data_IF_708505642184
#
_entry.id   IF_708505642184
#
_cell.length_a   1.000
_cell.length_b   1.000
_cell.length_c   1.000
_cell.angle_alpha   90.00
_cell.angle_beta   90.00
_cell.angle_gamma   90.00
#
_symmetry.space_group_name_H-M   'P 1'
#
loop_
_entity.id
_entity.type
_entity.pdbx_description
1 polymer ?
#
# COMPACT_ATOMS: atom_id res chain seq x y z
N UNK A 1 -12.42 -13.51 -34.47
CA UNK A 1 -12.53 -13.19 -32.78
C UNK A 1 -10.94 -13.12 -32.46
N UNK A 2 -10.85 -11.95 -31.90
CA UNK A 2 -9.21 -11.49 -30.94
C UNK A 2 -9.25 -12.28 -29.87
N UNK A 3 -8.27 -12.76 -30.04
CA UNK A 3 -7.84 -14.04 -28.86
C UNK A 3 -7.32 -12.88 -27.75
N UNK A 4 -8.04 -12.92 -27.02
CA UNK A 4 -7.67 -12.46 -25.18
C UNK A 4 -7.06 -12.32 -24.90
N UNK A 5 -5.99 -11.93 -24.06
CA UNK A 5 -4.63 -12.03 -23.75
C UNK A 5 -5.51 -12.92 -22.19
N UNK A 6 -4.69 -14.10 -21.57
CA UNK A 6 -4.95 -14.20 -20.11
C UNK A 6 -3.96 -13.90 -19.24
N UNK A 7 -4.31 -13.44 -18.18
CA UNK A 7 -3.48 -13.04 -17.22
C UNK A 7 -3.78 -13.54 -16.06
N UNK A 8 -3.02 -13.52 -14.73
CA UNK A 8 -2.85 -14.27 -13.66
C UNK A 8 -2.85 -12.95 -12.56
N UNK A 9 -3.96 -13.03 -11.49
CA UNK A 9 -4.22 -11.78 -10.80
C UNK A 9 -3.75 -12.60 -9.44
N UNK A 10 -2.93 -12.39 -8.66
CA UNK A 10 -2.26 -12.35 -6.99
C UNK A 10 -3.19 -11.59 -6.43
N UNK A 11 -4.29 -11.90 -5.83
CA UNK A 11 -5.16 -11.48 -4.65
C UNK A 11 -4.21 -11.08 -3.39
N UNK A 12 -3.89 -10.17 -2.85
CA UNK A 12 -3.09 -10.10 -1.88
C UNK A 12 -3.77 -10.50 -0.19
N UNK A 13 -3.98 -11.22 0.19
CA UNK A 13 -4.65 -11.05 1.36
C UNK A 13 -3.35 -11.87 2.40
N UNK A 14 -2.81 -10.58 3.17
CA UNK A 14 -1.93 -10.41 4.04
C UNK A 14 -2.45 -9.19 4.63
N UNK A 15 -2.11 -8.97 6.32
CA UNK A 15 -2.09 -7.95 6.72
C UNK A 15 -0.72 -7.21 7.05
N UNK A 16 -0.89 -5.43 6.31
CA UNK A 16 0.36 -4.67 6.86
C UNK A 16 1.31 -4.74 8.35
N UNK A 17 1.92 -4.42 8.50
CA UNK A 17 2.17 -3.98 9.82
C UNK A 17 2.13 -2.44 9.93
N UNK A 18 0.65 -2.65 10.96
CA UNK A 18 -0.19 -1.30 11.16
C UNK A 18 0.90 -0.29 11.98
N UNK A 19 0.73 0.91 11.64
CA UNK A 19 1.45 2.44 12.36
C UNK A 19 2.92 1.93 11.91
N UNK A 20 3.52 0.90 10.79
CA UNK A 20 4.68 0.92 10.39
C UNK A 20 4.97 0.93 8.79
N UNK A 21 4.91 2.47 8.41
CA UNK A 21 5.09 2.05 6.61
C UNK A 21 6.31 1.15 6.19
N UNK A 22 7.25 1.91 6.57
CA UNK A 22 8.80 1.03 6.38
C UNK A 22 8.55 -0.41 6.57
N UNK A 23 8.05 -0.89 7.49
CA UNK A 23 8.02 -2.22 7.93
C UNK A 23 6.96 -2.98 6.48
N UNK A 24 6.17 -2.23 6.66
CA UNK A 24 4.94 -2.60 5.10
C UNK A 24 5.12 -2.32 4.23
N UNK A 25 6.15 -1.11 3.71
CA UNK A 25 6.52 -1.52 2.53
C UNK A 25 7.54 -2.26 2.15
N UNK A 26 8.67 -2.88 2.70
CA UNK A 26 9.16 -4.26 3.01
C UNK A 26 8.30 -5.38 2.97
N UNK A 27 7.26 -5.49 3.32
CA UNK A 27 6.88 -6.52 2.87
C UNK A 27 5.78 -6.44 2.06
N UNK A 28 5.27 -5.21 1.58
CA UNK A 28 4.99 -5.66 0.30
C UNK A 28 5.81 -5.99 -1.01
N UNK A 29 6.93 -5.11 -1.00
CA UNK A 29 8.02 -5.57 -1.94
C UNK A 29 8.16 -7.09 -2.01
N UNK A 30 8.34 -7.77 -0.72
CA UNK A 30 8.44 -9.48 -0.84
C UNK A 30 7.00 -10.13 -1.34
N UNK A 31 6.15 -9.67 -1.05
CA UNK A 31 4.33 -10.45 -1.54
C UNK A 31 4.72 -10.06 -2.97
N UNK A 32 4.90 -8.50 -3.27
CA UNK A 32 5.23 -8.33 -4.69
C UNK A 32 6.44 -8.96 -5.63
N UNK A 33 7.21 -9.93 -5.04
CA UNK A 33 8.50 -10.77 -5.52
C UNK A 33 7.84 -12.42 -5.55
N UNK A 34 6.70 -12.15 -4.24
CA UNK A 34 6.39 -14.12 -4.23
C UNK A 34 5.24 -14.23 -5.78
N UNK A 35 4.11 -12.77 -5.65
CA UNK A 35 3.41 -13.18 -6.75
C UNK A 35 3.99 -13.55 -8.16
N UNK A 36 4.90 -12.45 -8.16
CA UNK A 36 5.71 -12.75 -9.75
C UNK A 36 6.59 -14.29 -9.97
N UNK A 37 6.92 -14.78 -8.74
CA UNK A 37 7.43 -16.26 -8.62
C UNK A 37 6.59 -17.31 -8.96
N UNK A 38 5.52 -17.51 -8.28
CA UNK A 38 4.60 -17.83 -9.12
C UNK A 38 3.53 -17.66 -9.91
N UNK A 39 4.32 -17.07 -10.81
CA UNK A 39 3.09 -16.59 -11.91
C UNK A 39 2.51 -15.44 -12.70
N UNK A 40 2.27 -14.77 -11.26
CA UNK A 40 1.12 -13.81 -11.16
C UNK A 40 2.03 -12.38 -12.45
N UNK A 41 0.70 -12.00 -13.06
CA UNK A 41 0.98 -10.66 -14.05
C UNK A 41 0.40 -9.23 -13.35
N UNK A 42 -0.57 -9.10 -12.18
CA UNK A 42 -0.98 -8.43 -11.31
C UNK A 42 -1.02 -8.92 -9.88
N UNK A 43 -0.61 -7.44 -9.42
CA UNK A 43 -0.56 -8.39 -7.28
C UNK A 43 -1.42 -7.30 -7.18
N UNK A 44 -2.51 -7.69 -6.37
CA UNK A 44 -3.57 -6.77 -5.40
C UNK A 44 -3.55 -6.56 -4.48
N UNK A 45 -3.57 -5.46 -3.92
CA UNK A 45 -3.49 -5.15 -2.27
C UNK A 45 -4.74 -5.03 -1.62
N UNK A 46 -5.03 -4.80 -0.16
CA UNK A 46 -6.67 -4.10 -0.36
C UNK A 46 -6.39 -2.50 -0.06
N UNK A 47 -7.59 -1.76 -0.17
CA UNK A 47 -7.77 -0.04 0.24
C UNK A 47 -6.82 0.45 1.65
N UNK A 48 -6.07 1.27 1.69
CA UNK A 48 -4.61 1.81 2.75
C UNK A 48 -4.12 0.48 3.09
N UNK A 49 -3.81 -0.24 2.32
CA UNK A 49 -3.03 -1.44 3.09
C UNK A 49 -1.58 -0.60 3.93
N UNK A 50 -0.78 0.46 3.10
CA UNK A 50 -0.20 1.17 3.54
C UNK A 50 -0.98 2.57 3.99
N UNK A 51 -0.44 2.69 5.61
CA UNK A 51 0.02 1.70 6.51
C UNK A 51 -0.82 1.31 7.55
N UNK A 52 -1.96 0.50 7.05
CA UNK A 52 -3.33 -0.24 7.40
C UNK A 52 -4.07 0.31 7.46
N UNK A 53 -5.63 -0.63 7.52
CA UNK A 53 -6.59 0.70 7.64
C UNK A 53 -7.12 1.36 8.77
N UNK A 54 -7.45 2.29 9.45
CA UNK A 54 -7.64 3.29 10.08
C UNK A 54 -8.67 2.60 11.13
N UNK A 55 -8.82 1.53 11.16
CA UNK A 55 -10.21 0.80 12.38
C UNK A 55 -10.12 2.33 13.81
N UNK A 56 -9.26 2.53 13.91
CA UNK A 56 -8.90 3.79 15.20
C UNK A 56 -10.21 4.57 14.97
N UNK A 57 -10.74 4.73 13.87
CA UNK A 57 -11.41 5.80 13.41
C UNK A 57 -12.78 5.78 13.90
N UNK A 58 -13.37 4.37 14.06
CA UNK A 58 -14.45 3.25 14.31
C UNK A 58 -14.10 3.38 15.88
N UNK A 59 -13.12 3.00 16.34
CA UNK A 59 -12.77 2.42 17.64
C UNK A 59 -13.73 3.05 18.70
N UNK A 60 -14.18 2.49 19.59
CA UNK A 60 -15.42 2.72 21.20
C UNK A 60 -14.50 3.24 22.00
N UNK A 61 -13.28 3.71 22.10
CA UNK A 61 -12.42 4.05 23.16
C UNK A 61 -13.13 5.58 23.32
N UNK A 62 -13.51 5.42 24.11
CA UNK A 62 -14.30 7.03 25.12
C UNK A 62 -12.49 8.16 25.55
N UNK A 63 -11.08 7.62 25.08
CA UNK A 63 -10.30 7.89 25.75
C UNK A 63 -9.67 8.98 24.45
N UNK A 64 -10.29 10.53 24.52
CA UNK A 64 -9.66 11.24 23.62
C UNK A 64 -7.66 11.51 23.15
N UNK A 65 -7.12 11.16 24.31
CA UNK A 65 -5.71 11.17 24.12
C UNK A 65 -5.09 9.92 23.15
N UNK A 66 -5.82 9.09 23.40
CA UNK A 66 -5.77 7.63 22.98
C UNK A 66 -6.36 7.83 20.97
N UNK A 67 -6.84 8.34 20.94
CA UNK A 67 -7.43 8.44 19.40
C UNK A 67 -6.66 9.78 18.86
N UNK A 68 -6.00 10.35 19.35
CA UNK A 68 -5.14 11.53 18.72
C UNK A 68 -3.85 11.07 18.76
N UNK A 69 -3.58 10.18 19.90
CA UNK A 69 -2.22 9.78 19.54
C UNK A 69 -2.15 8.82 18.07
N UNK A 70 -3.09 7.99 18.46
CA UNK A 70 -3.32 7.09 16.93
C UNK A 70 -3.32 7.82 15.68
N UNK A 71 -4.34 8.60 15.45
CA UNK A 71 -4.36 9.88 14.37
C UNK A 71 -3.37 10.32 13.90
N UNK A 72 -2.59 10.88 15.14
CA UNK A 72 -0.73 11.48 14.57
C UNK A 72 0.01 10.21 14.47
N UNK A 73 0.18 9.22 14.79
CA UNK A 73 0.74 7.70 14.64
C UNK A 73 0.36 7.25 13.09
N UNK A 74 -0.74 7.22 12.82
CA UNK A 74 -1.52 7.48 11.60
C UNK A 74 -0.91 8.23 10.37
N UNK A 75 -0.76 9.56 10.54
CA UNK A 75 -0.27 10.83 9.81
C UNK A 75 1.08 10.73 9.37
N UNK A 76 1.68 10.11 10.71
CA UNK A 76 3.33 10.14 10.48
C UNK A 76 4.26 9.18 9.76
N UNK A 77 2.92 7.51 10.06
CA UNK A 77 3.16 6.45 8.80
C UNK A 77 2.41 6.77 7.38
N UNK A 78 1.70 7.61 7.21
CA UNK A 78 1.33 8.02 5.92
C UNK A 78 2.86 8.24 4.73
N UNK A 79 2.59 7.80 3.64
CA UNK A 79 3.79 7.83 2.04
C UNK A 79 3.18 9.40 1.39
N UNK A 80 4.00 10.01 1.37
CA UNK A 80 4.15 10.81 0.16
C UNK A 80 3.85 10.54 -1.06
N UNK A 81 3.74 10.52 -1.99
CA UNK A 81 3.55 10.49 -3.14
C UNK A 81 3.90 11.68 -4.61
N UNK A 82 5.08 11.67 -5.33
CA UNK A 82 6.10 10.63 -4.91
C UNK A 82 6.67 10.55 -4.02
N UNK A 83 7.85 9.46 -3.72
CA UNK A 83 8.71 9.12 -2.15
C UNK A 83 9.19 8.00 -2.10
N UNK A 84 9.91 8.08 -1.33
CA UNK A 84 10.69 6.79 -1.17
C UNK A 84 9.91 5.54 -0.71
N UNK A 85 8.87 5.41 -0.68
CA UNK A 85 7.77 4.19 -0.65
C UNK A 85 7.21 3.87 -2.02
N UNK A 86 6.86 4.68 -2.79
CA UNK A 86 6.76 4.21 -3.79
C UNK A 86 7.93 4.14 -5.11
N UNK A 87 8.70 4.76 -4.66
CA UNK A 87 10.35 4.19 -5.10
C UNK A 87 10.79 3.20 -5.28
N UNK A 88 10.55 2.45 -3.87
CA UNK A 88 10.72 0.62 -3.30
C UNK A 88 9.97 -0.16 -3.97
N UNK A 89 8.66 0.76 -4.01
CA UNK A 89 7.36 -0.49 -4.57
C UNK A 89 7.37 -0.53 -6.42
N UNK A 90 8.15 0.72 -6.76
CA UNK A 90 8.30 0.49 -8.21
C UNK A 90 9.29 -0.69 -8.97
N UNK A 91 10.96 -0.05 -7.72
CA UNK A 91 11.52 -1.13 -7.89
C UNK A 91 11.14 -2.87 -8.18
N UNK A 92 10.36 -2.90 -7.27
CA UNK A 92 9.79 -4.41 -6.84
C UNK A 92 8.80 -4.56 -7.59
N UNK A 93 7.94 -4.25 -8.61
CA UNK A 93 7.28 -4.29 -9.61
C UNK A 93 8.08 -4.90 -10.67
N UNK A 94 9.35 -3.67 -10.83
CA UNK A 94 10.04 -3.82 -11.92
C UNK A 94 10.79 -5.02 -11.92
N UNK A 95 11.35 -5.56 -10.97
CA UNK A 95 12.00 -6.56 -10.72
C UNK A 95 11.25 -7.86 -10.78
N UNK A 96 10.00 -7.71 -10.08
CA UNK A 96 9.35 -9.09 -11.07
C UNK A 96 8.44 -9.21 -11.88
N UNK A 97 8.36 -8.13 -12.64
CA UNK A 97 7.66 -7.89 -13.89
C UNK A 97 6.41 -8.10 -13.96
N UNK A 98 5.79 -7.76 -13.15
CA UNK A 98 4.30 -7.58 -12.82
C UNK A 98 3.82 -6.30 -12.58
N UNK A 99 2.61 -5.87 -13.09
CA UNK A 99 1.75 -4.65 -12.57
C UNK A 99 1.54 -4.87 -11.67
N UNK A 100 1.55 -3.90 -10.31
CA UNK A 100 1.16 -4.22 -8.81
C UNK A 100 -0.23 -2.73 -8.65
N UNK A 101 -1.25 -2.92 -8.34
CA UNK A 101 -2.26 -2.38 -7.49
C UNK A 101 -2.28 -2.36 -5.99
N UNK A 102 -2.06 -1.03 -5.38
CA UNK A 102 -1.55 -0.88 -4.22
C UNK A 102 -2.84 0.24 -3.19
N UNK A 103 -3.36 -0.40 -2.38
CA UNK A 103 -3.73 0.76 -1.60
C UNK A 103 -2.75 1.74 -0.50
N UNK A 104 -3.44 2.95 -0.77
CA UNK A 104 -2.30 3.61 0.72
C UNK A 104 -2.85 4.75 1.24
N UNK A 105 -2.37 5.05 2.19
CA UNK A 105 -2.37 6.20 2.76
C UNK A 105 -1.67 7.65 2.14
N UNK A 106 -2.42 8.27 1.33
CA UNK A 106 -1.27 9.49 0.43
C UNK A 106 -1.13 10.80 1.79
N UNK A 107 0.00 11.33 1.92
CA UNK A 107 -0.05 12.73 2.69
C UNK A 107 0.54 13.62 2.02
N UNK A 108 -0.69 14.44 1.67
CA UNK A 108 -0.18 15.69 1.37
C UNK A 108 1.00 16.48 1.52
N UNK A 109 1.55 17.06 0.42
CA UNK A 109 2.77 17.55 0.66
C UNK A 109 2.84 18.91 1.16
N UNK A 110 2.05 19.52 0.97
CA UNK A 110 1.64 21.12 1.71
C UNK A 110 0.48 21.63 2.91
N UNK A 111 -0.13 20.49 3.16
CA UNK A 111 -0.68 20.33 4.16
C UNK A 111 -0.39 19.18 5.17
N UNK A 112 -0.02 19.19 6.28
CA UNK A 112 0.60 18.57 7.32
C UNK A 112 -0.37 17.49 7.57
N UNK A 113 -1.97 18.12 7.61
CA UNK A 113 -2.90 17.21 8.54
C UNK A 113 -3.90 17.09 7.63
N UNK A 114 -3.57 16.51 6.32
CA UNK A 114 -4.31 16.52 5.23
C UNK A 114 -3.67 14.88 4.48
N UNK A 115 -4.45 13.75 4.41
CA UNK A 115 -4.57 12.94 4.02
C UNK A 115 -5.25 11.59 2.79
N UNK A 116 -4.97 11.42 1.87
CA UNK A 116 -6.03 10.63 0.45
C UNK A 116 -6.06 9.35 0.99
N UNK A 117 -7.10 8.62 1.06
CA UNK A 117 -7.29 6.95 0.40
C UNK A 117 -7.00 7.07 -1.09
N UNK A 118 -5.70 6.55 -1.23
CA UNK A 118 -4.87 6.23 -2.82
C UNK A 118 -5.00 5.28 -2.87
N UNK A 119 -5.16 4.71 -4.23
CA UNK A 119 -5.13 3.57 -5.11
C UNK A 119 -3.87 3.80 -6.15
N UNK A 120 -2.97 3.34 -6.00
CA UNK A 120 -1.86 3.61 -6.59
C UNK A 120 -2.07 2.41 -7.60
N UNK A 121 -1.52 2.49 -9.02
CA UNK A 121 -0.88 1.97 -9.94
C UNK A 121 0.34 1.61 -10.59
N UNK A 122 0.94 0.75 -10.71
CA UNK A 122 2.55 0.51 -10.77
C UNK A 122 2.91 -0.44 -11.86
N UNK A 123 2.99 0.12 -12.95
CA UNK A 123 3.10 -0.76 -13.81
C UNK A 123 4.27 -1.74 -14.21
N UNK A 124 4.76 -2.68 -14.56
CA UNK A 124 5.95 -4.10 -14.64
C UNK A 124 7.16 -2.99 -15.30
N UNK A 125 7.14 -1.63 -15.53
CA UNK A 125 8.32 -1.59 -16.07
C UNK A 125 9.05 -0.34 -14.68
N UNK A 126 8.00 -0.05 -13.74
CA UNK A 126 8.36 0.33 -12.01
C UNK A 126 8.41 2.19 -12.65
#
# INVERSE_FOLDING_TARGET
MGKYRTFRLAAIQAAPVFFDLDASTRKACRLIAEAGKQGATIAAFSETWLPGYPFFVWGSSKDPQLQWKAAADYLANSAEIPGPTTDQLCKAAKKARIDVVIGMVERDKDSQGTVYCTLLFIGREG
#
